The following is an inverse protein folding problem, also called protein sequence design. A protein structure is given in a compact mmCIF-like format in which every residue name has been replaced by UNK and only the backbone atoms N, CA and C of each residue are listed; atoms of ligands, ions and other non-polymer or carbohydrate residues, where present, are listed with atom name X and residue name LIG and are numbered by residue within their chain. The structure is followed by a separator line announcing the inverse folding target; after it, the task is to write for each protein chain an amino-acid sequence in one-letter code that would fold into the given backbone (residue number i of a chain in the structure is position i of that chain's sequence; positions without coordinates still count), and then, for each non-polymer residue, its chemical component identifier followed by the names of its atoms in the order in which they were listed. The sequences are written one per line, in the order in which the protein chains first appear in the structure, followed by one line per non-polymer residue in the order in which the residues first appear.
data_IF_310861352170
#
_entry.id   IF_310861352170
#
_cell.length_a   1.000
_cell.length_b   1.000
_cell.length_c   1.000
_cell.angle_alpha   90.00
_cell.angle_beta   90.00
_cell.angle_gamma   90.00
#
_symmetry.space_group_name_H-M   'P 1'
#
loop_
_entity.id
_entity.type
_entity.pdbx_description
1 polymer ?
#
# COMPACT_ATOMS: atom_id res chain seq x y z
N UNK A 1 71.58 -9.53 -14.14
CA UNK A 1 70.30 -10.02 -14.00
C UNK A 1 69.16 -9.16 -13.94
N UNK A 2 68.43 -9.04 -15.00
CA UNK A 2 67.59 -8.59 -15.02
C UNK A 2 65.79 -9.50 -14.69
N UNK A 3 65.74 -9.24 -13.52
CA UNK A 3 64.43 -9.76 -13.03
C UNK A 3 63.39 -9.25 -13.58
N UNK A 4 62.16 -9.70 -14.51
CA UNK A 4 61.28 -9.67 -15.34
C UNK A 4 60.65 -10.22 -14.19
N UNK A 5 59.43 -9.12 -13.65
CA UNK A 5 58.03 -9.75 -12.38
C UNK A 5 57.21 -9.83 -13.76
N UNK A 6 56.61 -10.87 -13.45
CA UNK A 6 55.53 -11.80 -14.18
C UNK A 6 54.28 -10.55 -14.27
N UNK A 7 54.26 -10.24 -15.25
CA UNK A 7 53.10 -9.01 -15.59
C UNK A 7 51.50 -10.27 -15.46
N UNK A 8 51.00 -9.97 -14.00
CA UNK A 8 49.29 -10.76 -14.03
C UNK A 8 48.76 -10.02 -15.41
N UNK A 9 48.87 -11.24 -16.12
CA UNK A 9 47.72 -10.46 -17.48
C UNK A 9 46.13 -10.62 -16.57
N UNK A 10 45.32 -9.38 -16.92
CA UNK A 10 44.27 -8.93 -16.19
C UNK A 10 43.44 -9.79 -17.41
N UNK A 11 42.62 -10.59 -16.69
CA UNK A 11 41.13 -11.48 -17.39
C UNK A 11 40.61 -10.33 -17.98
N UNK A 12 40.44 -11.07 -19.07
CA UNK A 12 39.28 -9.94 -19.93
C UNK A 12 38.19 -9.87 -19.57
N UNK A 13 37.35 -8.42 -19.05
CA UNK A 13 36.40 -8.62 -18.45
C UNK A 13 34.95 -8.93 -19.67
N UNK A 14 33.73 -9.99 -18.81
CA UNK A 14 32.89 -10.37 -19.96
C UNK A 14 32.08 -9.42 -20.39
N UNK A 15 31.68 -9.58 -21.79
CA UNK A 15 30.52 -8.62 -22.48
C UNK A 15 28.59 -9.21 -21.99
N UNK A 16 28.14 -8.11 -21.74
CA UNK A 16 26.73 -8.93 -21.04
C UNK A 16 26.33 -9.60 -22.39
N UNK A 17 25.13 -10.41 -22.43
CA UNK A 17 24.23 -10.71 -23.56
C UNK A 17 23.18 -10.89 -23.08
N UNK A 18 22.31 -10.87 -24.61
CA UNK A 18 20.43 -11.06 -23.85
C UNK A 18 20.29 -12.75 -22.85
N UNK A 19 21.16 -13.69 -23.40
CA UNK A 19 20.96 -14.78 -22.13
C UNK A 19 21.18 -14.37 -21.23
N UNK A 20 22.21 -13.63 -20.96
CA UNK A 20 22.63 -13.51 -19.18
C UNK A 20 21.78 -12.46 -18.49
N UNK A 21 21.29 -11.95 -19.30
CA UNK A 21 19.72 -10.88 -18.51
C UNK A 21 18.36 -11.76 -19.04
N UNK A 22 17.82 -12.08 -19.90
CA UNK A 22 16.91 -12.98 -19.95
C UNK A 22 16.07 -14.51 -19.82
N UNK A 23 17.58 -15.51 -19.59
CA UNK A 23 17.65 -16.97 -19.75
C UNK A 23 18.32 -17.22 -18.00
N UNK A 24 19.04 -17.00 -18.26
CA UNK A 24 20.10 -17.08 -16.79
C UNK A 24 19.86 -16.06 -15.68
N UNK A 25 19.29 -14.62 -15.74
CA UNK A 25 19.05 -14.31 -14.51
C UNK A 25 20.28 -13.51 -13.61
N UNK A 26 20.96 -13.90 -14.69
CA UNK A 26 22.83 -13.36 -14.30
C UNK A 26 22.95 -12.68 -13.04
N UNK A 27 22.16 -11.48 -13.16
CA UNK A 27 22.32 -10.11 -12.60
C UNK A 27 21.14 -10.02 -11.25
N UNK A 28 20.30 -10.65 -11.01
CA UNK A 28 19.03 -10.89 -10.02
C UNK A 28 19.51 -10.52 -8.90
N UNK A 29 19.04 -9.72 -8.30
CA UNK A 29 18.69 -9.32 -7.10
C UNK A 29 18.35 -9.88 -5.99
N UNK A 30 18.73 -10.26 -5.17
CA UNK A 30 18.34 -10.82 -3.96
C UNK A 30 18.15 -9.98 -3.00
N UNK A 31 16.33 -10.11 -2.75
CA UNK A 31 15.40 -9.31 -2.13
C UNK A 31 15.19 -9.90 -0.29
N UNK A 32 14.73 -9.52 0.39
CA UNK A 32 14.29 -9.80 1.84
C UNK A 32 13.23 -9.89 0.77
N UNK A 33 12.42 -11.57 1.36
CA UNK A 33 11.17 -11.81 0.97
C UNK A 33 10.55 -11.17 2.43
N UNK A 34 8.90 -11.41 2.08
CA UNK A 34 7.74 -11.12 2.53
C UNK A 34 8.31 -10.75 3.99
N UNK A 35 7.84 -9.70 4.57
CA UNK A 35 8.36 -8.93 6.11
C UNK A 35 7.13 -8.38 6.78
N UNK A 36 6.52 -9.01 7.16
CA UNK A 36 5.24 -9.00 8.11
C UNK A 36 5.33 -8.29 9.39
N UNK A 37 6.12 -7.08 10.03
CA UNK A 37 6.18 -6.78 11.24
C UNK A 37 4.73 -6.77 11.99
N UNK A 38 5.37 -8.15 13.14
CA UNK A 38 4.28 -7.79 14.23
C UNK A 38 3.84 -6.76 14.98
N UNK A 39 2.79 -6.76 15.84
CA UNK A 39 2.35 -5.57 16.37
C UNK A 39 2.96 -5.44 17.59
N UNK A 40 3.39 -6.28 18.16
CA UNK A 40 4.37 -6.32 19.35
C UNK A 40 5.45 -5.41 19.22
N UNK A 41 5.81 -5.38 18.20
CA UNK A 41 7.11 -4.51 17.99
C UNK A 41 8.37 -5.04 18.21
N UNK A 42 8.49 -6.10 18.26
CA UNK A 42 9.79 -7.23 18.36
C UNK A 42 10.10 -8.29 16.98
N UNK A 43 8.74 -9.21 16.70
CA UNK A 43 8.94 -10.02 15.64
C UNK A 43 8.22 -9.60 14.39
N UNK A 44 8.67 -10.49 13.26
CA UNK A 44 7.84 -10.46 11.75
C UNK A 44 7.53 -11.97 11.70
N UNK A 45 6.58 -11.70 10.65
CA UNK A 45 6.18 -13.42 10.29
C UNK A 45 6.48 -12.96 8.58
N UNK A 46 7.09 -14.31 8.21
CA UNK A 46 7.43 -14.49 6.60
C UNK A 46 6.64 -15.75 6.11
N UNK A 47 6.49 -15.72 4.95
CA UNK A 47 5.82 -17.13 3.72
C UNK A 47 7.08 -17.80 3.61
N UNK A 48 7.22 -18.99 4.38
CA UNK A 48 8.91 -19.81 3.98
C UNK A 48 8.07 -21.11 3.01
N UNK A 49 9.37 -20.85 2.19
CA UNK A 49 8.70 -22.29 1.49
C UNK A 49 9.96 -23.08 0.74
N UNK A 50 9.10 -24.64 1.08
CA UNK A 50 10.64 -25.68 1.12
C UNK A 50 9.37 -26.41 -0.60
N UNK A 51 10.25 -26.30 -1.88
CA UNK A 51 9.55 -26.97 -2.45
C UNK A 51 8.13 -26.60 -3.18
N UNK A 52 6.79 -27.88 -2.28
CA UNK A 52 5.55 -27.41 -2.52
C UNK A 52 5.50 -27.12 -1.02
N UNK A 53 6.03 -27.04 -0.23
CA UNK A 53 5.48 -26.97 0.99
C UNK A 53 5.91 -25.46 1.70
N UNK A 54 4.90 -24.95 2.44
CA UNK A 54 4.82 -23.55 3.02
C UNK A 54 4.44 -23.21 4.05
N UNK A 55 4.97 -22.30 5.02
CA UNK A 55 4.89 -21.93 6.26
C UNK A 55 5.50 -20.31 6.21
N UNK A 56 3.53 -19.99 6.94
CA UNK A 56 4.14 -18.40 7.93
C UNK A 56 4.35 -18.55 9.26
N UNK A 57 6.16 -18.30 9.18
CA UNK A 57 6.32 -18.35 10.36
C UNK A 57 6.83 -16.62 11.07
N UNK A 58 6.99 -16.77 12.57
CA UNK A 58 7.82 -15.89 13.38
C UNK A 58 9.10 -16.03 13.38
N UNK A 59 9.52 -14.55 13.14
CA UNK A 59 10.93 -14.32 13.24
C UNK A 59 11.14 -13.52 14.75
N UNK A 60 12.42 -13.69 15.17
CA UNK A 60 12.80 -11.96 15.87
C UNK A 60 13.41 -11.19 15.14
N UNK A 61 12.54 -9.91 15.69
CA UNK A 61 13.54 -8.79 14.34
C UNK A 61 14.68 -8.78 14.39
N UNK A 62 15.44 -8.85 15.81
CA UNK A 62 16.68 -8.02 16.05
C UNK A 62 17.86 -9.00 16.38
N UNK A 63 17.43 -10.64 15.63
CA UNK A 63 18.42 -11.11 15.86
C UNK A 63 18.28 -12.31 14.69
N UNK A 64 16.61 -12.48 14.07
CA UNK A 64 16.64 -13.40 12.95
C UNK A 64 16.30 -14.29 12.87
N UNK A 65 16.88 -15.02 14.78
CA UNK A 65 16.13 -16.50 14.89
C UNK A 65 14.72 -16.60 14.79
N UNK A 66 14.60 -17.74 14.28
CA UNK A 66 13.28 -18.34 13.75
C UNK A 66 12.84 -18.84 15.10
N UNK A 67 11.81 -18.30 15.35
CA UNK A 67 10.62 -18.83 16.39
C UNK A 67 9.34 -19.89 15.93
N UNK A 68 8.02 -19.89 16.15
CA UNK A 68 7.11 -20.58 15.90
C UNK A 68 6.68 -20.84 14.39
N UNK A 69 6.17 -21.42 13.84
CA UNK A 69 5.08 -21.55 12.87
C UNK A 69 3.84 -21.78 12.93
N UNK A 70 3.03 -20.43 12.64
CA UNK A 70 2.09 -19.99 12.23
C UNK A 70 0.86 -21.18 12.10
N UNK A 71 1.14 -21.34 10.60
CA UNK A 71 0.88 -22.01 9.71
C UNK A 71 1.57 -23.04 8.85
N UNK A 72 0.91 -23.82 8.43
CA UNK A 72 2.29 -25.17 8.01
C UNK A 72 1.18 -26.02 7.03
N UNK A 73 1.50 -25.53 4.81
CA UNK A 73 0.28 -26.21 4.60
C UNK A 73 0.29 -27.75 4.29
N UNK A 74 1.48 -28.55 5.19
CA UNK A 74 1.51 -30.30 5.13
C UNK A 74 0.32 -30.11 5.89
N UNK A 75 0.26 -29.41 7.26
CA UNK A 75 -0.95 -29.85 8.16
C UNK A 75 -2.37 -29.50 7.89
N UNK A 76 -2.46 -28.11 7.89
CA UNK A 76 -3.63 -27.66 7.48
C UNK A 76 -3.78 -27.66 6.12
N UNK A 77 -4.80 -28.92 5.98
CA UNK A 77 -5.61 -29.24 4.31
C UNK A 77 -6.90 -28.84 4.44
N UNK A 78 -7.52 -28.20 3.24
CA UNK A 78 -9.08 -28.49 3.35
C UNK A 78 -9.38 -29.73 2.70
N UNK A 79 -9.69 -30.74 3.37
CA UNK A 79 -10.16 -32.24 2.84
C UNK A 79 -8.68 -32.63 2.53
N UNK A 80 -8.71 -33.48 1.24
CA UNK A 80 -7.48 -33.62 0.46
C UNK A 80 -6.58 -32.95 0.22
N UNK A 81 -6.99 -31.24 -0.14
CA UNK A 81 -6.51 -30.81 -1.04
C UNK A 81 -5.29 -29.86 -0.07
N UNK A 82 -3.99 -29.49 -0.54
CA UNK A 82 -2.90 -28.54 -0.15
C UNK A 82 -3.26 -27.21 -0.30
N UNK A 83 -3.18 -26.30 0.18
CA UNK A 83 -3.47 -25.04 0.25
C UNK A 83 -2.53 -23.82 -0.28
N UNK A 84 -2.25 -24.03 -1.32
CA UNK A 84 -0.75 -22.85 -1.65
C UNK A 84 -0.98 -21.30 -1.51
N UNK A 85 -0.23 -20.73 -0.76
CA UNK A 85 -1.00 -19.64 0.04
C UNK A 85 -0.19 -18.39 -1.11
N UNK A 86 -0.83 -16.83 -1.86
CA UNK A 86 0.14 -16.61 -2.61
C UNK A 86 0.20 -15.13 -1.70
N UNK A 87 -0.66 -15.06 -0.39
CA UNK A 87 -0.54 -13.43 0.25
C UNK A 87 -1.47 -14.15 1.65
N UNK A 88 -1.09 -13.74 2.90
CA UNK A 88 -1.77 -13.23 4.24
C UNK A 88 -1.61 -12.17 4.70
N UNK A 89 -2.64 -11.78 5.38
CA UNK A 89 -2.87 -10.78 6.12
C UNK A 89 -3.52 -11.50 7.52
N UNK A 90 -3.31 -10.24 8.82
CA UNK A 90 -3.80 -10.78 9.92
C UNK A 90 -4.82 -10.19 10.52
N UNK A 91 -5.94 -10.57 11.21
CA UNK A 91 -6.64 -9.99 11.97
C UNK A 91 -6.26 -9.08 13.34
N UNK A 92 -6.80 -7.87 13.15
CA UNK A 92 -6.40 -6.61 14.24
C UNK A 92 -5.59 -7.32 15.52
N UNK A 93 -6.02 -8.36 15.92
CA UNK A 93 -5.56 -9.17 17.31
C UNK A 93 -4.77 -10.26 16.94
N UNK A 94 -4.17 -10.47 15.95
CA UNK A 94 -3.26 -10.93 14.86
C UNK A 94 -3.76 -12.11 15.67
N UNK A 95 -5.11 -12.74 16.05
CA UNK A 95 -5.31 -14.57 16.54
C UNK A 95 -6.04 -15.08 14.83
N UNK A 96 -6.26 -14.41 13.67
CA UNK A 96 -6.51 -15.17 12.68
C UNK A 96 -5.48 -14.58 11.62
N UNK A 97 -6.01 -15.36 10.55
CA UNK A 97 -5.17 -15.04 8.84
C UNK A 97 -6.49 -15.05 7.89
N UNK A 98 -6.60 -14.20 7.10
CA UNK A 98 -7.12 -14.26 5.44
C UNK A 98 -5.33 -14.93 4.73
N UNK A 99 -6.08 -15.93 3.95
CA UNK A 99 -5.28 -16.55 3.13
C UNK A 99 -5.64 -16.85 1.99
N UNK A 100 -4.81 -15.88 0.91
CA UNK A 100 -5.10 -15.61 -0.43
C UNK A 100 -4.66 -16.48 -1.34
N UNK A 101 -5.42 -17.15 -2.55
CA UNK A 101 -4.87 -18.27 -3.27
C UNK A 101 -5.86 -18.13 -4.14
N UNK A 102 -5.19 -18.62 -5.34
CA UNK A 102 -5.91 -18.70 -7.06
C UNK A 102 -5.41 -17.95 -7.38
N UNK A 103 -5.27 -16.65 -7.07
CA UNK A 103 -4.97 -15.42 -7.55
C UNK A 103 -5.70 -15.05 -9.04
N UNK A 104 -6.28 -14.40 -9.61
CA UNK A 104 -6.54 -14.22 -11.03
C UNK A 104 -6.44 -12.40 -11.12
N UNK A 105 -6.08 -11.73 -11.97
CA UNK A 105 -5.86 -10.81 -12.28
C UNK A 105 -6.90 -10.15 -13.20
N UNK A 106 -7.53 -9.24 -12.62
CA UNK A 106 -8.67 -8.56 -13.74
C UNK A 106 -8.31 -7.64 -14.32
N UNK A 107 -7.54 -6.56 -13.75
CA UNK A 107 -6.61 -5.41 -14.65
C UNK A 107 -5.62 -5.72 -13.82
N UNK A 108 -4.49 -4.24 -13.87
CA UNK A 108 -3.40 -3.69 -13.78
C UNK A 108 -3.03 -4.21 -11.94
N UNK A 109 -4.35 -3.76 -11.12
CA UNK A 109 -3.33 -4.15 -9.34
C UNK A 109 -5.00 -4.66 -9.02
N UNK A 110 -6.16 -5.01 -9.48
CA UNK A 110 -7.73 -5.97 -8.88
C UNK A 110 -7.39 -7.87 -9.27
N UNK A 111 -7.06 -8.28 -8.21
CA UNK A 111 -7.00 -9.77 -7.81
C UNK A 111 -7.81 -10.07 -7.77
N UNK A 112 -8.84 -11.24 -8.14
CA UNK A 112 -9.90 -12.49 -7.74
C UNK A 112 -9.07 -13.44 -6.80
N UNK A 113 -9.11 -13.66 -5.70
CA UNK A 113 -8.62 -14.77 -5.09
C UNK A 113 -9.91 -15.56 -4.25
N UNK A 114 -9.45 -16.49 -3.85
CA UNK A 114 -9.88 -17.85 -3.42
C UNK A 114 -9.49 -17.14 -1.91
N UNK A 115 -10.20 -17.39 -1.25
CA UNK A 115 -9.64 -16.93 0.46
C UNK A 115 -10.18 -17.61 0.95
N UNK A 116 -9.31 -18.04 2.43
CA UNK A 116 -9.94 -18.82 3.40
C UNK A 116 -9.65 -17.94 4.84
N UNK A 117 -10.31 -18.29 5.82
CA UNK A 117 -10.00 -17.72 7.15
C UNK A 117 -9.31 -18.85 8.01
N UNK A 118 -8.66 -18.59 8.64
CA UNK A 118 -7.62 -19.35 9.40
C UNK A 118 -7.52 -18.78 10.81
N UNK A 119 -7.89 -20.04 11.57
CA UNK A 119 -7.97 -19.47 13.44
C UNK A 119 -6.57 -20.07 13.91
N UNK A 120 -5.88 -18.88 14.26
CA UNK A 120 -4.14 -19.59 14.44
C UNK A 120 -3.96 -20.34 15.87
N UNK A 121 -4.93 -20.31 16.77
CA UNK A 121 -5.21 -21.41 18.14
C UNK A 121 -5.58 -22.11 17.94
N UNK A 122 -6.73 -22.57 16.92
CA UNK A 122 -7.23 -23.57 17.11
C UNK A 122 -6.83 -24.47 15.89
N UNK A 123 -6.32 -24.03 14.80
CA UNK A 123 -6.05 -24.44 13.68
C UNK A 123 -6.67 -25.12 12.76
N UNK A 124 -8.56 -24.02 12.79
CA UNK A 124 -9.45 -24.29 11.96
C UNK A 124 -8.94 -23.33 10.62
N UNK A 125 -9.65 -23.58 9.43
CA UNK A 125 -9.39 -23.22 8.29
C UNK A 125 -11.35 -23.53 7.52
N UNK A 126 -11.79 -22.22 7.36
CA UNK A 126 -12.63 -22.02 6.88
C UNK A 126 -12.94 -20.80 5.40
N UNK A 127 -13.65 -21.50 4.37
CA UNK A 127 -13.58 -21.00 3.07
C UNK A 127 -14.03 -19.53 3.36
N UNK A 128 -13.97 -18.72 2.88
CA UNK A 128 -14.79 -17.44 3.22
C UNK A 128 -15.77 -17.34 2.33
N UNK A 129 -16.08 -17.62 0.84
CA UNK A 129 -16.77 -18.10 -0.17
C UNK A 129 -16.78 -18.80 -1.16
N UNK A 130 -17.50 -19.54 -1.61
CA UNK A 130 -17.49 -20.53 -2.77
C UNK A 130 -16.59 -19.79 -3.95
N UNK A 131 -16.96 -18.39 -4.50
CA UNK A 131 -16.46 -17.88 -5.24
C UNK A 131 -14.94 -17.69 -4.82
N UNK A 132 -14.44 -16.91 -6.18
CA UNK A 132 -13.15 -15.57 -6.07
C UNK A 132 -13.98 -14.37 -5.90
N UNK A 133 -13.29 -13.82 -4.43
CA UNK A 133 -13.45 -12.59 -4.04
C UNK A 133 -12.30 -11.53 -4.20
N UNK A 134 -12.64 -10.49 -4.24
CA UNK A 134 -12.11 -8.72 -4.33
C UNK A 134 -12.14 -8.87 -2.98
N UNK A 135 -10.98 -7.57 -2.50
CA UNK A 135 -10.74 -7.11 -0.89
C UNK A 135 -11.08 -7.74 -0.26
N UNK A 136 -10.68 -8.84 0.51
CA UNK A 136 -11.18 -9.24 1.35
C UNK A 136 -10.78 -8.53 2.68
N UNK A 137 -10.91 -8.37 3.63
CA UNK A 137 -10.70 -7.57 5.02
C UNK A 137 -11.51 -7.87 6.20
N UNK A 138 -10.78 -8.10 7.47
CA UNK A 138 -11.03 -8.41 8.88
C UNK A 138 -11.78 -6.82 9.02
N UNK A 139 -13.31 -7.10 9.61
CA UNK A 139 -13.42 -6.00 10.71
C UNK A 139 -12.56 -5.64 11.75
N UNK A 140 -12.29 -4.45 12.24
CA UNK A 140 -11.15 -4.22 13.94
C UNK A 140 -11.26 -4.59 14.52
N UNK A 141 -12.66 -5.59 15.02
CA UNK A 141 -13.17 -6.92 16.35
C UNK A 141 -12.24 -8.38 15.92
N UNK A 142 -12.00 -8.02 14.34
CA UNK A 142 -11.58 -9.55 14.38
C UNK A 142 -12.83 -10.74 13.74
N UNK A 143 -14.22 -10.41 13.98
CA UNK A 143 -15.37 -11.37 14.23
C UNK A 143 -16.04 -11.44 12.18
N UNK A 144 -15.65 -10.22 11.43
CA UNK A 144 -16.39 -10.74 10.16
C UNK A 144 -15.34 -9.80 9.09
N UNK A 145 -15.16 -10.50 7.98
CA UNK A 145 -14.69 -10.25 6.89
C UNK A 145 -15.49 -9.84 5.89
N UNK A 146 -15.22 -8.71 5.33
CA UNK A 146 -15.83 -7.74 4.23
C UNK A 146 -15.20 -8.16 2.73
N UNK A 147 -15.65 -8.50 1.80
CA UNK A 147 -15.34 -8.32 0.49
C UNK A 147 -16.79 -8.41 -0.64
N UNK A 148 -16.02 -8.19 -1.99
CA UNK A 148 -16.78 -7.61 -2.98
C UNK A 148 -16.77 -8.86 -3.87
N UNK A 149 -18.18 -8.86 -4.19
CA UNK A 149 -18.25 -10.59 -5.26
C UNK A 149 -19.47 -9.95 -6.25
N UNK A 150 -18.95 -9.93 -7.12
CA UNK A 150 -20.00 -9.58 -8.82
C UNK A 150 -21.03 -8.03 -8.66
N UNK A 151 -19.62 -7.58 -8.38
CA UNK A 151 -19.79 -6.08 -7.97
C UNK A 151 -20.89 -5.23 -6.86
N UNK A 152 -20.79 -6.18 -6.22
CA UNK A 152 -21.57 -6.42 -4.59
C UNK A 152 -20.72 -6.30 -3.56
N UNK A 153 -20.91 -5.76 -2.63
CA UNK A 153 -20.17 -5.87 -1.41
C UNK A 153 -20.79 -6.44 -0.18
N UNK A 154 -20.29 -7.14 0.67
CA UNK A 154 -20.83 -8.36 1.46
C UNK A 154 -19.72 -8.07 2.75
N UNK A 155 -20.62 -8.93 3.79
CA UNK A 155 -19.62 -9.27 4.82
C UNK A 155 -20.17 -10.69 5.79
N UNK A 156 -19.20 -10.99 5.59
CA UNK A 156 -19.47 -12.56 6.58
C UNK A 156 -18.95 -12.40 7.53
N UNK A 157 -20.23 -13.02 8.93
CA UNK A 157 -19.72 -13.12 10.05
C UNK A 157 -19.45 -14.31 10.98
N UNK A 158 -17.92 -14.21 11.39
CA UNK A 158 -17.27 -15.85 11.37
C UNK A 158 -18.02 -16.22 12.50
N UNK A 159 -18.39 -15.88 13.37
CA UNK A 159 -19.26 -16.53 14.26
C UNK A 159 -20.30 -17.79 14.25
N UNK A 160 -21.68 -17.28 12.81
CA UNK A 160 -22.66 -18.22 13.09
C UNK A 160 -22.09 -18.16 11.27
N UNK A 161 -21.39 -17.92 10.51
CA UNK A 161 -20.89 -18.30 9.29
C UNK A 161 -21.99 -17.79 8.29
N UNK A 162 -22.87 -17.03 8.72
CA UNK A 162 -23.99 -15.93 7.70
C UNK A 162 -23.17 -14.71 6.92
N UNK A 163 -23.13 -14.96 5.69
CA UNK A 163 -22.91 -13.78 4.36
C UNK A 163 -24.23 -13.41 4.44
N UNK A 164 -23.93 -11.86 4.75
CA UNK A 164 -25.07 -10.21 4.16
C UNK A 164 -24.35 -9.81 3.30
N UNK A 165 -25.78 -9.30 2.70
CA UNK A 165 -25.15 -8.66 1.25
C UNK A 165 -25.71 -6.92 2.39
N UNK A 166 -24.68 -6.18 1.51
CA UNK A 166 -24.24 -4.78 2.06
C UNK A 166 -24.89 -4.03 0.96
N UNK A 167 -24.84 -4.35 -0.16
CA UNK A 167 -25.31 -4.02 -1.72
C UNK A 167 -25.61 -5.27 -2.46
N UNK A 168 -26.99 -4.63 -3.22
CA UNK A 168 -28.01 -5.84 -4.04
C UNK A 168 -27.85 -5.38 -5.85
N UNK A 169 -27.45 -4.33 -5.89
CA UNK A 169 -27.76 -2.99 -7.37
C UNK A 169 -26.39 -3.70 -8.19
N UNK A 170 -25.46 -4.28 -7.72
CA UNK A 170 -24.31 -4.32 -8.55
C UNK A 170 -24.87 -4.65 -9.93
N UNK A 171 -24.11 -4.19 -11.03
CA UNK A 171 -24.42 -4.58 -12.09
C UNK A 171 -22.86 -4.17 -13.26
N UNK A 172 -22.59 -5.88 -13.91
CA UNK A 172 -21.43 -5.25 -14.92
C UNK A 172 -21.98 -4.23 -16.12
N UNK A 173 -20.62 -3.46 -16.25
CA UNK A 173 -20.57 -2.10 -17.03
C UNK A 173 -21.50 -1.06 -16.62
N UNK A 174 -22.57 -1.44 -15.19
CA UNK A 174 -23.14 -0.26 -14.81
C UNK A 174 -23.38 0.22 -13.36
N UNK A 175 -23.34 -0.81 -12.52
CA UNK A 175 -23.00 -0.06 -11.06
C UNK A 175 -21.69 -0.84 -10.36
N UNK A 176 -21.12 -0.42 -9.59
CA UNK A 176 -19.79 -0.96 -8.88
C UNK A 176 -20.02 -0.49 -7.50
N UNK A 177 -19.89 -1.19 -6.41
CA UNK A 177 -19.89 -1.18 -5.18
C UNK A 177 -18.57 -1.59 -4.47
N UNK A 178 -17.89 -1.21 -3.16
CA UNK A 178 -17.36 -1.34 -2.91
C UNK A 178 -15.81 -1.90 -3.68
N UNK A 179 -15.58 -2.02 -5.18
CA UNK A 179 -14.45 -2.11 -5.88
C UNK A 179 -14.16 -0.79 -6.57
N UNK A 180 -13.32 -0.32 -7.47
CA UNK A 180 -13.38 0.94 -8.38
C UNK A 180 -13.55 0.71 -9.43
N UNK A 181 -13.93 1.59 -10.35
CA UNK A 181 -14.27 1.51 -11.88
C UNK A 181 -12.63 1.38 -12.42
N UNK A 182 -12.05 1.33 -13.65
CA UNK A 182 -11.20 1.41 -14.57
C UNK A 182 -10.07 2.82 -14.21
N UNK A 183 -11.01 4.30 -14.31
CA UNK A 183 -10.18 5.42 -14.38
C UNK A 183 -9.72 5.94 -12.64
N UNK A 184 -10.62 5.04 -11.38
CA UNK A 184 -9.85 5.30 -10.25
C UNK A 184 -9.13 4.32 -9.99
N UNK A 185 -9.29 3.12 -10.67
CA UNK A 185 -7.60 1.94 -10.49
C UNK A 185 -6.44 2.12 -11.14
N UNK A 186 -6.43 2.66 -12.33
CA UNK A 186 -5.34 3.40 -13.38
C UNK A 186 -4.85 4.66 -12.87
N UNK A 187 -6.00 5.69 -12.50
CA UNK A 187 -5.25 6.97 -11.98
C UNK A 187 -5.17 7.16 -11.10
N UNK A 188 -6.20 6.69 -9.93
CA UNK A 188 -5.95 6.97 -8.91
C UNK A 188 -5.42 5.88 -7.40
N UNK A 189 -5.22 4.77 -8.23
CA UNK A 189 -4.68 3.82 -7.82
C UNK A 189 -4.39 3.14 -6.59
N UNK A 190 -5.97 2.98 -6.56
CA UNK A 190 -6.45 2.19 -5.71
C UNK A 190 -7.76 1.13 -6.25
N UNK A 191 -7.91 -0.05 -5.45
CA UNK A 191 -8.63 -0.97 -6.10
C UNK A 191 -10.07 -1.08 -4.55
N UNK A 192 -9.89 -1.37 -3.62
CA UNK A 192 -10.44 -1.58 -2.82
C UNK A 192 -11.27 0.14 -2.23
N UNK A 193 -12.72 -0.41 -2.72
CA UNK A 193 -13.68 1.33 -2.45
C UNK A 193 -14.51 0.71 -1.43
N UNK A 194 -14.19 0.48 -0.22
CA UNK A 194 -14.42 0.35 1.09
C UNK A 194 -13.45 0.32 2.13
N UNK A 195 -14.00 0.87 3.15
CA UNK A 195 -13.42 0.94 4.72
C UNK A 195 -14.28 0.75 6.12
N UNK A 196 -13.67 -0.17 7.00
CA UNK A 196 -14.70 -0.69 8.27
C UNK A 196 -14.15 1.11 9.08
N UNK A 197 -15.23 1.71 9.78
CA UNK A 197 -15.08 2.04 10.65
C UNK A 197 -14.44 1.69 11.84
N UNK A 198 -13.47 2.23 12.37
CA UNK A 198 -12.46 2.35 13.55
C UNK A 198 -12.81 1.48 14.91
N UNK A 199 -14.49 1.69 14.46
CA UNK A 199 -15.18 0.69 15.87
C UNK A 199 -15.84 -0.56 15.74
N UNK A 200 -15.94 -1.04 13.66
CA UNK A 200 -16.24 -2.00 13.19
C UNK A 200 -17.57 -2.21 13.17
N UNK A 201 -18.34 -0.47 13.19
CA UNK A 201 -20.01 -0.49 13.55
C UNK A 201 -20.42 -0.39 11.81
N UNK A 202 -19.92 0.72 11.40
CA UNK A 202 -19.74 1.35 9.71
C UNK A 202 -18.90 0.19 8.92
N UNK A 203 -19.57 0.78 7.33
CA UNK A 203 -18.95 0.57 6.16
C UNK A 203 -18.63 1.30 5.61
N UNK A 204 -17.80 2.45 5.01
CA UNK A 204 -17.83 3.45 4.11
C UNK A 204 -17.70 2.48 2.58
N UNK A 205 -18.24 2.96 1.73
CA UNK A 205 -17.60 2.33 0.21
C UNK A 205 -18.49 3.61 -0.67
N UNK A 206 -17.61 3.04 -1.75
CA UNK A 206 -18.23 3.96 -3.25
C UNK A 206 -19.32 3.20 -3.79
N UNK A 207 -19.86 3.57 -4.47
CA UNK A 207 -21.12 3.59 -5.09
C UNK A 207 -20.46 4.03 -6.55
N UNK A 208 -19.87 3.65 -7.54
CA UNK A 208 -19.93 3.91 -9.38
C UNK A 208 -21.11 3.39 -9.68
N UNK A 209 -21.52 4.80 -10.42
CA UNK A 209 -23.02 4.78 -11.77
C UNK A 209 -21.90 4.68 -13.08
N UNK A 210 -21.41 3.80 -13.56
CA UNK A 210 -20.80 3.77 -15.24
C UNK A 210 -21.73 3.48 -16.14
N UNK A 211 -23.08 4.05 -15.81
CA UNK A 211 -23.77 4.07 -16.80
C UNK A 211 -23.83 4.67 -18.43
N UNK A 212 -22.95 6.22 -18.34
CA UNK A 212 -23.13 7.32 -18.98
C UNK A 212 -21.96 7.18 -19.27
N UNK A 213 -20.70 6.35 -19.07
CA UNK A 213 -19.19 5.88 -19.25
C UNK A 213 -19.02 5.02 -20.46
N UNK A 214 -18.83 5.74 -21.50
CA UNK A 214 -18.47 4.79 -22.89
C UNK A 214 -17.94 3.42 -22.81
N UNK A 215 -18.38 2.98 -23.67
CA UNK A 215 -17.85 0.99 -23.93
C UNK A 215 -16.79 1.44 -24.59
N UNK A 216 -15.57 0.27 -24.41
CA UNK A 216 -14.19 0.30 -25.04
C UNK A 216 -14.11 -1.40 -25.66
N UNK A 217 -14.07 -2.09 -26.39
CA UNK A 217 -13.82 -3.36 -26.47
C UNK A 217 -12.46 -3.46 -26.97
N UNK A 218 -11.88 -4.49 -26.34
CA UNK A 218 -10.26 -4.82 -26.73
C UNK A 218 -10.23 -6.61 -26.98
N UNK A 219 -9.54 -7.00 -28.35
CA UNK A 219 -9.23 -7.82 -28.21
C UNK A 219 -8.20 -8.86 -27.99
N UNK A 220 -8.37 -9.95 -26.87
CA UNK A 220 -7.58 -10.75 -26.34
C UNK A 220 -7.28 -11.76 -27.00
N UNK A 221 -5.67 -12.17 -27.67
CA UNK A 221 -5.35 -12.85 -28.10
C UNK A 221 -4.47 -14.29 -27.74
N UNK A 222 -5.24 -14.33 -26.62
CA UNK A 222 -4.46 -15.89 -25.88
C UNK A 222 -4.85 -17.24 -26.28
N UNK A 223 -5.55 -17.42 -27.31
CA UNK A 223 -6.36 -18.14 -28.29
C UNK A 223 -6.20 -18.20 -29.91
N UNK A 224 -6.38 -19.38 -30.72
CA UNK A 224 -6.17 -19.29 -32.60
C UNK A 224 -7.01 -17.83 -32.93
N UNK A 225 -7.92 -17.61 -32.35
CA UNK A 225 -9.08 -16.60 -32.60
C UNK A 225 -8.90 -15.74 -31.28
N UNK A 226 -9.12 -14.74 -31.49
CA UNK A 226 -9.40 -13.78 -30.37
C UNK A 226 -10.26 -13.87 -29.98
N UNK A 227 -10.37 -13.67 -28.50
CA UNK A 227 -11.78 -13.29 -27.52
C UNK A 227 -11.64 -11.81 -27.54
N UNK A 228 -13.11 -11.34 -27.57
CA UNK A 228 -13.61 -9.53 -27.24
C UNK A 228 -13.47 -9.47 -25.86
N UNK A 229 -13.12 -8.05 -25.53
CA UNK A 229 -13.47 -7.80 -24.14
C UNK A 229 -13.76 -6.71 -23.81
N UNK A 230 -15.16 -6.46 -23.58
CA UNK A 230 -15.94 -5.01 -23.27
C UNK A 230 -15.95 -4.59 -22.17
N UNK A 231 -16.03 -3.18 -21.66
CA UNK A 231 -15.59 -2.54 -20.36
C UNK A 231 -15.73 -1.09 -20.84
N UNK A 232 -15.96 -0.16 -19.68
CA UNK A 232 -16.25 1.14 -19.36
C UNK A 232 -14.96 1.73 -19.47
N UNK A 233 -14.51 2.48 -20.54
CA UNK A 233 -13.49 3.37 -20.53
C UNK A 233 -13.89 4.73 -21.35
N UNK A 234 -14.01 5.58 -20.64
CA UNK A 234 -13.66 7.22 -21.14
C UNK A 234 -12.38 7.79 -21.66
N UNK A 235 -12.35 8.27 -23.39
CA UNK A 235 -11.80 8.49 -23.47
C UNK A 235 -11.31 10.23 -23.18
N UNK A 236 -10.28 10.80 -22.79
CA UNK A 236 -10.36 11.86 -22.41
C UNK A 236 -11.16 12.93 -23.00
N UNK A 237 -11.78 13.94 -22.14
CA UNK A 237 -12.74 14.43 -22.56
C UNK A 237 -14.77 14.28 -22.26
N UNK A 238 -14.22 12.65 -22.45
CA UNK A 238 -15.92 12.11 -21.95
C UNK A 238 -16.12 11.76 -20.56
N UNK A 239 -17.17 11.19 -20.56
CA UNK A 239 -17.86 10.99 -19.31
C UNK A 239 -17.17 10.21 -18.23
N UNK A 240 -16.82 10.80 -17.05
CA UNK A 240 -16.61 9.52 -16.11
C UNK A 240 -17.69 8.48 -15.26
N UNK A 241 -17.92 8.14 -14.34
CA UNK A 241 -18.51 7.68 -13.10
C UNK A 241 -19.66 8.49 -12.60
N UNK A 242 -20.58 8.51 -12.03
CA UNK A 242 -21.15 9.27 -10.92
C UNK A 242 -20.91 8.67 -9.65
N UNK A 243 -19.58 8.96 -8.85
CA UNK A 243 -19.47 8.14 -7.39
C UNK A 243 -20.58 8.88 -6.33
N UNK A 244 -20.72 8.18 -5.87
CA UNK A 244 -21.68 8.50 -4.23
C UNK A 244 -20.69 7.80 -2.96
N UNK A 245 -20.50 8.41 -2.01
CA UNK A 245 -20.08 7.64 -1.02
C UNK A 245 -20.95 7.70 -0.22
N UNK A 246 -20.88 6.49 0.57
CA UNK A 246 -22.14 5.19 1.33
C UNK A 246 -21.40 5.34 2.59
N UNK A 247 -22.25 5.09 3.76
CA UNK A 247 -21.87 4.13 4.86
C UNK A 247 -23.26 3.59 5.20
N UNK A 248 -22.73 2.24 5.20
CA UNK A 248 -23.89 1.11 5.84
C UNK A 248 -23.69 0.76 7.60
N UNK A 249 -24.76 1.13 8.22
CA UNK A 249 -24.57 0.86 9.51
C UNK A 249 -25.39 -0.61 9.67
N UNK A 250 -23.86 -1.29 10.50
CA UNK A 250 -24.53 -2.79 10.47
C UNK A 250 -25.35 -3.31 11.57
N UNK A 251 -25.85 -2.74 12.67
CA UNK A 251 -26.84 -2.87 13.37
C UNK A 251 -28.43 -2.75 13.02
N UNK A 252 -28.82 -1.60 12.14
CA UNK A 252 -29.68 -1.21 11.69
C UNK A 252 -29.86 -1.89 10.28
N UNK A 253 -28.79 -2.14 10.12
CA UNK A 253 -28.64 -2.25 7.89
C UNK A 253 -29.17 -1.52 7.25
N UNK A 254 -29.08 -0.27 7.36
CA UNK A 254 -29.42 0.81 6.41
C UNK A 254 -27.94 1.52 6.11
N UNK A 255 -28.27 2.01 4.92
CA UNK A 255 -27.50 2.60 4.37
C UNK A 255 -28.14 4.56 3.92
N UNK A 256 -27.02 5.14 4.54
CA UNK A 256 -26.88 6.75 3.94
C UNK A 256 -25.91 7.04 3.01
N UNK A 257 -26.82 8.45 2.35
CA UNK A 257 -25.48 8.84 1.66
C UNK A 257 -25.34 9.93 2.20
N UNK A 258 -23.29 10.03 2.33
CA UNK A 258 -22.95 11.39 2.62
C UNK A 258 -22.69 12.09 1.52
N UNK A 259 -22.94 13.21 2.30
CA UNK A 259 -23.22 14.41 1.40
C UNK A 259 -21.94 15.07 0.46
N UNK A 260 -21.73 14.85 -0.68
CA UNK A 260 -20.51 15.40 -1.72
C UNK A 260 -20.62 16.29 -2.19
N UNK A 261 -22.26 17.60 -1.89
CA UNK A 261 -22.07 18.41 -3.10
C UNK A 261 -23.12 17.93 -4.37
N UNK A 262 -23.47 18.71 -5.55
CA UNK A 262 -24.52 18.71 -6.39
C UNK A 262 -24.02 18.19 -7.60
N UNK A 263 -22.44 18.52 -7.59
CA UNK A 263 -21.81 18.26 -9.01
C UNK A 263 -21.68 17.14 -9.16
N UNK A 264 -21.37 16.15 -10.24
CA UNK A 264 -21.06 14.91 -10.51
C UNK A 264 -20.13 14.52 -11.44
N UNK A 265 -19.76 15.80 -12.45
CA UNK A 265 -18.64 15.90 -13.20
C UNK A 265 -17.24 16.09 -11.88
N UNK A 266 -17.06 15.23 -10.70
CA UNK A 266 -15.93 15.83 -9.98
C UNK A 266 -15.17 14.53 -9.74
N UNK A 267 -13.91 14.11 -9.02
CA UNK A 267 -13.19 13.08 -8.59
C UNK A 267 -13.68 13.09 -6.87
N UNK A 268 -13.14 11.79 -6.16
CA UNK A 268 -13.63 11.13 -4.79
C UNK A 268 -12.33 10.38 -4.65
N UNK A 269 -10.93 11.00 -4.76
CA UNK A 269 -9.72 10.20 -5.43
C UNK A 269 -9.83 9.36 -4.00
N UNK A 270 -9.95 9.73 -2.28
CA UNK A 270 -9.94 8.88 -1.19
C UNK A 270 -11.39 9.42 -0.53
N UNK A 271 -11.35 8.25 0.62
CA UNK A 271 -12.07 8.08 1.97
C UNK A 271 -10.72 7.82 2.76
N UNK A 272 -11.19 8.59 4.35
CA UNK A 272 -10.41 8.09 5.30
C UNK A 272 -11.22 8.50 6.28
N UNK A 273 -11.21 7.33 7.59
CA UNK A 273 -11.87 7.17 9.20
C UNK A 273 -11.15 8.52 9.46
N UNK A 274 -11.80 9.41 10.47
CA UNK A 274 -11.01 10.30 11.56
C UNK A 274 -11.17 9.03 12.77
N UNK A 275 -10.33 9.66 13.73
CA UNK A 275 -10.25 9.18 15.02
C UNK A 275 -11.51 8.60 15.34
N UNK A 276 -12.06 9.84 15.36
CA UNK A 276 -13.84 9.62 15.48
C UNK A 276 -14.28 8.47 15.27
N UNK A 277 -14.80 7.22 14.87
CA UNK A 277 -15.75 6.56 14.24
C UNK A 277 -16.80 7.00 14.07
N UNK A 278 -17.59 7.90 14.41
CA UNK A 278 -18.51 8.48 13.31
C UNK A 278 -18.47 9.55 12.50
N UNK A 279 -17.35 9.76 12.21
CA UNK A 279 -16.74 10.53 11.25
C UNK A 279 -15.79 10.33 9.99
N UNK A 280 -16.67 10.09 8.65
CA UNK A 280 -15.44 10.12 8.15
C UNK A 280 -15.09 11.30 7.32
N UNK A 281 -13.98 11.72 6.74
CA UNK A 281 -13.00 12.22 5.97
C UNK A 281 -12.92 11.93 4.63
N UNK A 282 -13.57 12.45 3.35
CA UNK A 282 -14.11 12.68 2.35
C UNK A 282 -13.02 13.24 1.34
N UNK A 283 -12.20 13.16 0.75
CA UNK A 283 -11.47 13.74 -0.76
C UNK A 283 -12.61 14.23 -1.40
N UNK A 284 -12.51 15.52 -1.91
CA UNK A 284 -13.48 16.10 -2.81
C UNK A 284 -12.83 16.97 -3.94
N UNK A 285 -12.34 16.24 -5.09
CA UNK A 285 -11.76 17.02 -5.89
C UNK A 285 -12.55 17.69 -7.57
N UNK A 286 -12.04 18.32 -7.75
CA UNK A 286 -13.09 19.04 -9.09
C UNK A 286 -12.66 17.93 -10.39
N UNK A 287 -13.24 18.46 -11.66
CA UNK A 287 -12.47 17.78 -12.51
C UNK A 287 -11.17 18.41 -13.26
N UNK A 288 -11.06 19.61 -13.19
CA UNK A 288 -9.64 19.82 -13.83
C UNK A 288 -8.12 19.14 -12.55
N UNK A 289 -8.72 18.72 -11.31
CA UNK A 289 -7.75 18.13 -10.29
C UNK A 289 -6.80 19.45 -9.63
N UNK A 290 -7.26 20.52 -9.62
CA UNK A 290 -6.82 22.21 -9.05
C UNK A 290 -7.28 22.54 -7.93
N UNK A 291 -8.29 21.66 -7.29
CA UNK A 291 -8.88 22.08 -6.41
C UNK A 291 -9.07 20.67 -5.27
N UNK A 292 -8.72 20.73 -4.47
CA UNK A 292 -9.14 19.74 -3.08
C UNK A 292 -9.74 20.18 -2.46
N UNK A 293 -10.56 19.25 -1.97
CA UNK A 293 -11.74 19.88 -0.81
C UNK A 293 -12.02 18.88 0.46
N UNK A 294 -11.39 18.50 1.40
CA UNK A 294 -11.27 17.43 2.55
C UNK A 294 -12.96 17.79 3.13
N UNK A 295 -14.32 16.84 3.02
CA UNK A 295 -15.08 17.09 3.68
C UNK A 295 -15.62 16.30 5.08
N UNK A 296 -15.38 16.39 6.03
CA UNK A 296 -16.01 15.71 7.47
C UNK A 296 -17.37 15.38 7.14
N UNK A 297 -17.62 14.11 6.65
CA UNK A 297 -19.39 13.63 6.93
C UNK A 297 -20.00 12.57 8.20
N UNK A 298 -20.47 13.22 8.81
CA UNK A 298 -21.28 12.23 9.87
C UNK A 298 -21.50 11.20 9.22
N UNK A 299 -21.43 9.68 9.94
CA UNK A 299 -21.74 8.55 9.83
C UNK A 299 -22.99 8.05 9.55
N UNK A 300 -23.89 8.88 10.64
CA UNK A 300 -25.30 8.34 10.68
C UNK A 300 -26.27 9.43 10.16
N UNK A 301 -26.00 10.77 9.72
CA UNK A 301 -27.12 11.54 9.14
C UNK A 301 -26.33 11.67 7.56
N UNK A 302 -25.41 11.63 6.84
CA UNK A 302 -24.44 11.60 5.95
C UNK A 302 -24.61 13.19 5.42
N UNK A 303 -24.52 14.27 6.65
CA UNK A 303 -24.46 15.85 6.85
C UNK A 303 -23.09 15.82 6.55
N UNK A 304 -21.98 16.72 6.15
CA UNK A 304 -20.77 16.71 5.52
C UNK A 304 -20.79 18.44 5.92
N UNK A 305 -19.22 18.98 6.16
CA UNK A 305 -19.02 20.50 6.32
C UNK A 305 -17.57 20.28 5.63
N UNK A 306 -16.92 21.20 5.16
CA UNK A 306 -15.72 21.67 4.74
C UNK A 306 -14.29 21.40 5.77
N UNK A 307 -13.78 20.61 5.93
CA UNK A 307 -12.71 20.64 6.95
C UNK A 307 -11.29 21.55 6.58
N UNK A 308 -10.79 21.14 4.87
CA UNK A 308 -9.57 21.81 4.89
C UNK A 308 -10.37 22.15 3.40
N UNK A 309 -9.42 22.70 2.32
CA UNK A 309 -9.54 23.54 1.03
C UNK A 309 -8.03 23.56 0.77
N UNK A 310 -7.50 23.55 -0.44
CA UNK A 310 -6.22 23.57 -1.25
C UNK A 310 -6.70 23.75 -3.04
N UNK A 311 -6.26 24.90 -2.81
CA UNK A 311 -6.14 25.04 -4.76
C UNK A 311 -4.82 25.61 -5.28
N UNK A 312 -4.40 24.92 -6.33
CA UNK A 312 -3.36 25.31 -7.12
C UNK A 312 -3.68 26.17 -8.78
N UNK A 313 -3.64 26.50 -9.16
CA UNK A 313 -2.89 26.90 -10.59
C UNK A 313 -3.08 26.00 -11.13
N UNK A 314 -2.52 25.10 -11.39
CA UNK A 314 -1.99 23.75 -12.15
C UNK A 314 -2.86 22.44 -11.62
N UNK A 315 -2.47 22.08 -10.74
CA UNK A 315 -2.13 20.70 -10.29
C UNK A 315 -2.00 20.33 -8.77
N UNK A 316 -3.14 19.55 -8.68
CA UNK A 316 -3.05 19.04 -7.07
C UNK A 316 -2.16 17.35 -7.17
N UNK A 317 -1.51 16.83 -6.44
CA UNK A 317 -1.52 15.50 -6.40
C UNK A 317 -2.12 14.90 -5.60
N UNK A 318 -2.46 13.94 -5.74
CA UNK A 318 -2.62 12.75 -4.30
C UNK A 318 -2.15 12.01 -4.09
N UNK A 319 -2.32 11.66 -2.79
CA UNK A 319 -1.24 10.72 -2.16
C UNK A 319 -2.09 10.22 -0.85
N UNK A 320 -1.86 9.10 -0.46
CA UNK A 320 -2.27 8.49 1.13
C UNK A 320 -1.78 8.98 2.11
N UNK A 321 -1.32 10.05 2.07
CA UNK A 321 0.18 10.85 3.40
C UNK A 321 -0.76 11.46 4.36
N UNK A 322 -2.32 11.47 4.35
CA UNK A 322 -2.97 12.26 5.60
C UNK A 322 -3.41 11.07 6.32
N UNK A 323 -2.68 12.32 7.47
CA UNK A 323 -2.85 10.98 8.74
C UNK A 323 -3.58 12.11 10.28
N UNK A 324 -4.94 11.47 10.44
CA UNK A 324 -5.01 12.00 11.81
C UNK A 324 -4.82 11.79 13.12
N UNK A 325 -4.16 12.86 13.86
CA UNK A 325 -3.62 13.39 15.53
C UNK A 325 -4.82 12.46 15.98
N UNK A 326 -3.98 12.03 17.35
CA UNK A 326 -5.14 12.11 18.83
C UNK A 326 -5.79 12.82 19.14
N UNK A 327 -5.11 14.22 19.48
CA UNK A 327 -5.96 15.29 19.96
C UNK A 327 -7.56 15.38 19.67
N UNK A 328 -7.95 14.74 17.81
CA UNK A 328 -8.90 14.77 17.75
C UNK A 328 -9.72 16.49 16.88
N UNK A 329 -8.50 16.98 16.54
CA UNK A 329 -9.12 18.30 15.75
C UNK A 329 -7.49 18.35 15.04
N UNK A 330 -6.87 17.76 14.59
CA UNK A 330 -5.67 17.78 13.81
C UNK A 330 -5.34 16.85 12.98
N UNK A 331 -4.89 17.29 11.65
CA UNK A 331 -3.36 16.13 10.90
C UNK A 331 -3.16 16.23 10.46
N UNK A 332 -1.67 15.45 9.94
CA UNK A 332 -0.44 16.30 9.59
C UNK A 332 -0.78 15.56 7.63
N UNK A 333 -0.63 16.20 6.99
CA UNK A 333 -0.30 15.91 5.24
C UNK A 333 0.33 16.35 4.23
N UNK A 334 0.71 15.50 3.43
CA UNK A 334 1.89 16.53 2.40
C UNK A 334 1.10 17.54 1.13
N UNK A 335 1.82 18.85 0.88
CA UNK A 335 1.47 19.48 -0.12
C UNK A 335 2.30 20.34 -0.51
N UNK A 336 1.96 21.04 -1.94
CA UNK A 336 3.53 21.65 -3.11
C UNK A 336 3.20 23.11 -2.91
N UNK A 337 1.58 23.84 -1.75
CA UNK A 337 1.98 24.61 -2.03
C UNK A 337 2.81 25.99 -1.82
N UNK A 338 3.57 25.48 -1.52
CA UNK A 338 5.00 26.70 -1.34
C UNK A 338 5.99 26.31 -2.63
N UNK A 339 5.72 25.14 -3.35
CA UNK A 339 6.38 25.29 -4.76
C UNK A 339 7.64 23.70 -4.71
N UNK A 340 7.48 23.16 -3.28
CA UNK A 340 8.29 21.89 -3.43
C UNK A 340 6.82 20.80 -1.83
N UNK A 341 7.06 19.74 -2.68
CA UNK A 341 6.26 18.62 -1.61
C UNK A 341 7.12 18.66 -0.18
N UNK A 342 6.25 19.02 0.85
CA UNK A 342 6.60 19.58 2.25
C UNK A 342 5.25 18.63 3.07
N UNK A 343 5.51 18.78 4.43
CA UNK A 343 4.92 18.29 5.27
C UNK A 343 4.30 19.21 6.27
N UNK A 344 2.95 19.19 6.60
CA UNK A 344 1.78 19.85 7.12
C UNK A 344 1.12 20.01 7.81
N UNK A 345 1.03 20.33 9.22
CA UNK A 345 0.05 19.89 10.04
C UNK A 345 -0.88 20.67 9.85
N UNK A 346 -2.56 20.83 9.87
CA UNK A 346 -3.65 21.35 10.29
C UNK A 346 -4.30 21.66 10.87
N UNK A 347 -4.67 22.17 11.87
CA UNK A 347 -5.40 22.33 13.24
C UNK A 347 -6.89 22.82 12.49
N UNK A 348 -7.89 22.45 12.59
CA UNK A 348 -9.10 22.59 12.26
C UNK A 348 -9.89 23.13 13.43
N UNK A 349 -10.06 23.23 14.49
CA UNK A 349 -10.46 23.84 15.31
C UNK A 349 -9.81 25.38 15.69
N UNK A 350 -8.35 25.54 15.44
CA UNK A 350 -7.74 26.89 15.27
C UNK A 350 -7.39 27.38 14.28
N UNK A 351 -8.10 26.74 12.92
CA UNK A 351 -7.64 27.20 11.80
C UNK A 351 -6.30 27.77 11.49
N UNK A 352 -5.82 26.68 12.25
CA UNK A 352 -3.96 26.88 11.78
C UNK A 352 -3.25 26.34 10.92
N UNK A 353 -2.87 26.85 9.38
CA UNK A 353 -1.49 25.69 9.13
C UNK A 353 -0.26 25.87 9.72
N UNK A 354 0.48 24.96 9.90
CA UNK A 354 1.98 24.74 10.14
C UNK A 354 2.67 24.29 9.54
N UNK A 355 3.46 24.61 8.78
CA UNK A 355 4.65 23.49 7.74
C UNK A 355 5.49 22.93 8.74
N UNK A 356 5.85 22.01 8.47
CA UNK A 356 6.47 20.68 9.50
C UNK A 356 7.62 20.59 8.92
N UNK A 357 8.19 20.87 7.48
CA UNK A 357 9.28 20.49 6.60
C UNK A 357 9.20 21.95 5.67
N UNK A 358 10.46 22.14 5.90
CA UNK A 358 10.39 23.80 4.58
C UNK A 358 12.01 23.64 3.40
N UNK A 359 12.31 24.25 2.76
CA UNK A 359 13.26 24.04 1.64
C UNK A 359 13.37 24.10 -0.12
N UNK A 360 14.22 24.02 -0.51
CA UNK A 360 14.22 23.50 -1.72
C UNK A 360 14.29 22.56 -1.95
N UNK A 361 13.34 21.09 -1.84
CA UNK A 361 13.70 19.80 -2.04
C UNK A 361 12.18 19.43 -1.15
N UNK A 362 12.10 18.44 -2.18
CA UNK A 362 10.23 17.63 -1.81
C UNK A 362 10.98 16.36 -0.81
N UNK A 363 9.70 15.87 0.20
CA UNK A 363 9.59 15.09 0.89
C UNK A 363 9.01 14.16 -0.27
N UNK A 364 9.63 12.62 -0.30
CA UNK A 364 8.78 11.75 -1.16
C UNK A 364 8.26 10.82 -0.85
N UNK A 365 7.93 10.94 0.51
CA UNK A 365 6.78 10.00 1.23
C UNK A 365 7.16 9.80 2.74
N UNK A 366 5.49 10.45 2.99
CA UNK A 366 5.42 10.44 4.61
C UNK A 366 5.51 8.77 5.23
N UNK A 367 6.35 8.47 5.70
CA UNK A 367 6.92 7.12 6.82
C UNK A 367 6.04 6.96 7.66
N UNK A 368 5.33 7.56 8.36
CA UNK A 368 4.36 7.05 9.37
C UNK A 368 4.29 8.12 10.95
N UNK A 369 3.25 8.16 11.63
CA UNK A 369 3.26 8.94 12.45
C UNK A 369 3.65 7.71 13.91
N UNK A 370 4.30 8.06 14.87
CA UNK A 370 4.73 7.54 15.66
C UNK A 370 3.92 8.80 17.34
N UNK A 371 2.30 8.02 17.58
CA UNK A 371 1.63 8.82 18.45
C UNK A 371 2.36 8.82 20.24
N UNK A 372 3.19 8.02 20.01
CA UNK A 372 3.49 7.93 21.81
C UNK A 372 4.83 8.79 21.69
N UNK A 373 5.66 8.82 21.02
CA UNK A 373 6.87 9.74 20.35
C UNK A 373 6.54 11.06 20.12
N UNK A 374 4.99 11.52 19.64
CA UNK A 374 4.84 12.43 18.81
C UNK A 374 6.20 13.11 17.75
N UNK A 375 6.40 11.59 16.91
CA UNK A 375 7.21 12.06 15.79
C UNK A 375 6.09 11.81 14.51
N UNK A 376 7.18 12.43 13.43
CA UNK A 376 6.87 11.77 12.22
C UNK A 376 8.14 11.42 11.56
N UNK A 377 8.34 10.08 10.58
CA UNK A 377 9.34 9.60 10.23
C UNK A 377 8.80 10.11 8.46
N UNK A 378 9.44 10.62 7.96
CA UNK A 378 9.35 10.46 6.41
C UNK A 378 11.02 10.53 5.78
N UNK A 379 11.07 10.17 4.50
CA UNK A 379 12.14 10.22 3.40
C UNK A 379 11.75 11.64 2.65
N UNK A 380 13.23 12.45 2.03
CA UNK A 380 13.23 13.63 1.80
C UNK A 380 14.55 13.32 0.68
N UNK A 381 14.38 14.68 -0.37
CA UNK A 381 16.08 14.59 -1.29
C UNK A 381 16.54 15.88 -0.55
N UNK A 382 16.37 15.77 0.60
CA UNK A 382 17.20 17.76 1.07
C UNK A 382 18.84 17.26 1.13
N UNK A 383 19.47 16.61 0.92
CA UNK A 383 21.10 16.56 0.92
C UNK A 383 20.76 16.77 -0.69
N UNK A 384 20.24 15.88 -1.56
CA UNK A 384 20.66 16.21 -3.14
C UNK A 384 19.21 15.54 -3.71
N UNK A 385 19.28 16.03 -4.77
CA UNK A 385 17.72 15.61 -5.61
C UNK A 385 17.70 13.88 -5.79
N UNK A 386 19.42 13.40 -5.53
CA UNK A 386 19.94 12.19 -6.32
C UNK A 386 19.89 11.36 -5.04
N UNK A 387 19.69 11.65 -4.17
CA UNK A 387 19.23 11.17 -2.33
C UNK A 387 18.17 11.17 -1.84
N UNK A 388 18.10 10.03 -0.84
CA UNK A 388 16.83 10.24 -0.33
C UNK A 388 17.40 9.40 0.77
N UNK A 389 17.10 10.52 1.61
CA UNK A 389 17.25 9.91 3.62
C UNK A 389 15.93 9.67 4.20
N UNK A 390 16.20 9.41 5.28
CA UNK A 390 15.35 8.73 6.32
C UNK A 390 15.13 9.92 7.54
N UNK A 391 14.41 10.71 7.68
CA UNK A 391 14.23 12.08 9.03
C UNK A 391 12.97 11.53 9.77
N UNK A 392 13.48 12.02 10.85
CA UNK A 392 12.25 12.19 11.86
C UNK A 392 12.45 13.77 12.59
N UNK A 393 10.67 13.92 12.86
CA UNK A 393 10.54 15.03 13.40
C UNK A 393 9.81 15.53 14.37
N UNK A 394 9.43 16.12 15.10
CA UNK A 394 8.33 16.36 15.82
C UNK A 394 7.06 16.68 14.80
N UNK A 395 5.96 16.60 15.80
CA UNK A 395 4.22 16.99 15.08
C UNK A 395 4.24 17.87 15.67
N UNK A 396 4.89 19.29 15.76
CA UNK A 396 5.17 20.68 15.55
C UNK A 396 6.08 21.60 14.88
N UNK A 397 7.01 20.54 13.85
CA UNK A 397 7.91 21.20 13.19
C UNK A 397 9.33 21.23 14.08
N UNK A 398 9.85 20.58 14.81
CA UNK A 398 10.94 21.33 15.62
C UNK A 398 11.83 19.21 15.61
N UNK A 399 12.81 20.10 16.30
CA UNK A 399 14.18 18.64 16.85
C UNK A 399 14.08 17.64 15.68
N UNK A 400 14.54 18.19 14.21
CA UNK A 400 14.24 17.29 12.81
C UNK A 400 15.82 16.55 13.19
N UNK A 401 15.81 15.42 13.01
CA UNK A 401 17.14 14.58 13.40
C UNK A 401 17.10 13.71 11.72
N UNK A 402 18.06 13.41 11.23
CA UNK A 402 18.50 12.43 10.22
C UNK A 402 18.92 11.50 10.87
N UNK A 403 18.35 10.23 10.03
CA UNK A 403 18.45 8.66 10.74
C UNK A 403 19.54 7.92 10.04
N UNK A 404 19.55 8.81 8.22
CA UNK A 404 20.51 7.99 7.16
C UNK A 404 21.35 8.77 6.83
N UNK A 405 22.93 8.81 7.36
CA UNK A 405 23.64 9.43 6.74
C UNK A 405 24.06 8.54 5.75
N UNK A 406 24.42 7.45 5.06
CA UNK A 406 24.47 7.09 3.49
C UNK A 406 23.89 8.28 2.53
N UNK A 407 25.44 8.28 1.53
CA UNK A 407 24.89 8.93 0.69
C UNK A 407 23.81 7.56 -0.42
N UNK A 408 23.21 7.70 -0.79
CA UNK A 408 22.13 6.77 -1.60
C UNK A 408 20.52 7.12 -1.68
N UNK A 409 20.28 6.06 -2.14
CA UNK A 409 18.27 6.07 -1.67
C UNK A 409 18.00 4.65 -0.74
N UNK A 410 17.37 5.53 0.59
CA UNK A 410 16.82 4.60 1.00
C UNK A 410 15.76 4.67 1.13
N UNK A 411 14.50 3.08 0.65
CA UNK A 411 13.35 3.02 0.76
C UNK A 411 13.19 2.89 2.04
N UNK A 412 12.26 2.88 2.79
CA UNK A 412 11.69 2.73 4.69
C UNK A 412 10.85 1.97 4.41
N UNK A 413 10.29 1.09 5.24
CA UNK A 413 9.25 0.15 5.72
C UNK A 413 9.10 0.76 7.59
N UNK A 414 8.56 0.81 7.76
CA UNK A 414 8.62 0.85 8.91
C UNK A 414 8.13 -0.62 9.82
N UNK A 415 8.30 -0.90 11.28
CA UNK A 415 8.40 -1.81 11.91
C UNK A 415 6.91 -1.34 13.07
N UNK A 416 5.99 -2.38 13.36
CA UNK A 416 5.02 -1.44 14.43
C UNK A 416 5.60 -0.69 15.69
N UNK A 417 5.12 0.25 16.34
CA UNK A 417 5.67 1.36 16.97
C UNK A 417 7.17 1.70 17.05
N UNK A 418 7.60 1.79 15.15
CA UNK A 418 8.36 2.57 14.78
C UNK A 418 9.99 1.93 15.66
N UNK A 419 10.06 0.68 16.06
CA UNK A 419 11.36 0.67 16.62
C UNK A 419 12.52 -0.03 16.32
N UNK A 420 11.73 -0.60 14.70
CA UNK A 420 12.63 -0.62 13.74
C UNK A 420 12.28 -0.67 12.82
N UNK A 421 13.41 -0.31 11.44
CA UNK A 421 13.09 0.16 10.34
C UNK A 421 13.73 -0.39 9.17
N UNK A 422 13.05 -1.53 8.26
CA UNK A 422 13.63 -2.04 6.80
C UNK A 422 13.95 -1.07 6.03
N UNK A 423 15.30 -1.20 5.71
CA UNK A 423 16.12 -0.25 4.83
C UNK A 423 16.80 -0.81 3.89
N UNK A 424 16.08 -0.66 2.41
CA UNK A 424 16.57 -1.28 1.29
C UNK A 424 17.98 -0.08 0.60
N UNK A 425 18.88 -0.16 1.17
CA UNK A 425 19.54 1.35 0.82
C UNK A 425 20.59 0.72 -0.61
N UNK A 426 20.50 1.56 -1.84
CA UNK A 426 21.06 1.38 -3.01
C UNK A 426 21.67 2.90 -3.37
N UNK A 427 22.46 2.98 -4.11
CA UNK A 427 23.63 3.90 -4.80
C UNK A 427 23.87 3.47 -5.69
N UNK A 428 24.26 4.72 -7.05
CA UNK A 428 24.78 4.21 -8.22
C UNK A 428 25.83 3.22 -8.21
N UNK A 429 25.94 2.41 -9.02
CA UNK A 429 27.14 1.79 -9.24
C UNK A 429 27.19 0.57 -8.10
N UNK A 430 26.26 -0.14 -7.52
CA UNK A 430 26.47 -0.52 -6.25
C UNK A 430 25.02 -1.47 -6.22
N UNK A 431 25.41 -2.68 -5.86
CA UNK A 431 23.78 -3.52 -5.61
C UNK A 431 23.22 -2.97 -4.61
N UNK A 432 22.30 -3.23 -4.61
CA UNK A 432 21.27 -2.57 -2.80
C UNK A 432 21.24 -3.85 -1.98
N UNK A 433 21.17 -3.08 -0.66
CA UNK A 433 21.58 -3.48 0.81
C UNK A 433 20.64 -3.81 1.39
N UNK A 434 20.17 -4.42 2.34
CA UNK A 434 18.61 -4.31 3.12
C UNK A 434 19.32 -4.56 4.64
N UNK A 435 19.08 -4.03 5.25
CA UNK A 435 19.20 -3.50 6.61
C UNK A 435 18.05 -3.28 7.51
N UNK A 436 18.25 -3.68 8.94
CA UNK A 436 17.46 -3.29 9.87
C UNK A 436 18.07 -2.24 10.38
N UNK A 437 17.24 -1.22 11.00
CA UNK A 437 18.04 -0.08 11.77
C UNK A 437 16.67 -0.13 12.79
N UNK A 438 16.99 0.41 13.80
CA UNK A 438 16.62 0.91 15.03
C UNK A 438 15.88 2.14 15.15
N UNK A 439 14.99 2.71 15.83
CA UNK A 439 14.52 4.04 16.19
C UNK A 439 15.60 4.86 16.11
N UNK A 440 17.11 5.00 16.18
CA UNK A 440 17.85 5.77 16.18
C UNK A 440 18.33 6.15 14.38
N UNK A 441 18.12 5.14 13.98
CA UNK A 441 18.56 5.16 12.66
C UNK A 441 20.17 3.83 12.40
N UNK A 442 20.37 3.68 13.80
CA UNK A 442 21.51 2.35 13.72
C UNK A 442 21.23 1.40 12.80
N UNK A 443 22.25 0.68 12.36
CA UNK A 443 22.23 -0.84 11.82
C UNK A 443 22.32 -1.67 12.57
N UNK A 444 21.14 -2.31 13.21
CA UNK A 444 20.88 -3.63 14.05
C UNK A 444 21.55 -4.83 13.34
N UNK A 445 20.98 -5.21 12.02
CA UNK A 445 21.71 -6.03 11.28
C UNK A 445 21.65 -5.64 9.75
N UNK A 446 22.60 -6.50 8.87
CA UNK A 446 22.42 -6.72 7.71
C UNK A 446 21.17 -8.05 7.28
N UNK A 447 20.52 -7.95 6.42
CA UNK A 447 19.39 -8.52 6.40
C UNK A 447 20.43 -9.47 5.23
N UNK A 448 19.97 -8.88 3.84
CA UNK A 448 21.15 -9.30 2.95
C UNK A 448 22.01 -8.32 2.05
N UNK A 449 23.54 -8.32 1.89
CA UNK A 449 24.08 -7.92 1.31
C UNK A 449 24.35 -7.81 -0.64
N UNK A 450 23.82 -8.43 -0.89
CA UNK A 450 24.14 -8.70 -2.14
C UNK A 450 25.43 -9.26 -2.46
N UNK A 451 26.56 -9.28 -2.12
CA UNK A 451 28.09 -9.58 -2.38
C UNK A 451 27.92 -10.57 -3.44
N UNK A 452 27.30 -11.51 -3.61
CA UNK A 452 27.55 -12.56 -4.45
C UNK A 452 27.69 -11.63 -5.97
N UNK A 453 25.99 -11.02 -5.88
CA UNK A 453 25.80 -10.43 -7.15
C UNK A 453 26.80 -9.16 -7.09
N UNK A 454 27.58 -8.58 -6.55
CA UNK A 454 28.52 -7.80 -6.64
C UNK A 454 29.57 -8.04 -7.39
N UNK A 455 30.15 -9.36 -6.76
CA UNK A 455 31.24 -10.18 -7.39
C UNK A 455 31.10 -10.59 -8.59
N UNK A 456 29.69 -11.34 -8.51
CA UNK A 456 29.77 -11.29 -10.22
C UNK A 456 29.05 -10.27 -11.42
N UNK A 457 28.75 -9.05 -10.70
CA UNK A 457 29.02 -7.90 -11.69
C UNK A 457 30.48 -7.77 -12.12
N UNK A 458 31.32 -7.67 -11.01
CA UNK A 458 32.89 -7.41 -11.26
C UNK A 458 33.37 -8.05 -12.19
N UNK A 459 32.37 -9.07 -12.46
CA UNK A 459 33.37 -10.08 -13.97
C UNK A 459 32.76 -9.53 -15.26
N UNK A 460 32.31 -8.44 -15.27
CA UNK A 460 31.52 -7.92 -16.39
C UNK A 460 31.83 -6.60 -16.83
N UNK A 461 31.93 -6.75 -18.15
CA UNK A 461 32.55 -4.89 -18.52
C UNK A 461 31.41 -4.21 -18.85
N UNK A 462 31.01 -3.77 -17.67
CA UNK A 462 29.84 -2.72 -17.09
C UNK A 462 30.41 -1.02 -17.32
N UNK A 463 29.30 -0.34 -17.96
CA UNK A 463 29.59 0.67 -18.32
C UNK A 463 29.15 1.25 -16.99
N UNK A 464 29.86 2.66 -16.31
CA UNK A 464 30.19 3.80 -15.56
C UNK A 464 28.92 4.74 -15.45
N UNK A 465 27.59 4.67 -15.13
CA UNK A 465 27.20 5.65 -14.62
C UNK A 465 27.71 6.83 -14.35
N UNK A 466 27.22 8.22 -14.73
CA UNK A 466 27.84 9.79 -14.28
C UNK A 466 27.06 10.90 -13.98
N UNK A 467 26.74 10.94 -13.34
CA UNK A 467 26.25 12.54 -13.18
C UNK A 467 26.51 13.83 -13.87
N UNK A 468 26.24 14.37 -14.09
CA UNK A 468 26.70 15.84 -14.67
C UNK A 468 26.04 17.09 -14.25
N UNK A 469 26.50 18.33 -13.99
CA UNK A 469 25.45 19.26 -14.31
C UNK A 469 25.41 19.99 -15.29
N UNK A 470 24.25 20.67 -15.88
CA UNK A 470 24.53 21.37 -17.24
C UNK A 470 24.01 22.51 -16.72
N UNK A 471 24.77 23.69 -17.06
CA UNK A 471 24.43 25.06 -16.80
C UNK A 471 23.51 25.49 -17.93
#
# INVERSE_FOLDING_TARGET
MCCTQPGIAQEAKKQITLEDIWQKNTFRIKAVPGFNAMKDGKHYTQLDQDGKHQYIRIYDLATGEKGSTLFDNTIQKLGAEQISIEEYTFSTDEQKLLLFTEGQHIYRRSVLYRVYVYDIKTGAIQLLDYDKVLHATFSPDGTKVAFVKNNNLYYKDLQNSQTIPVTTDGEKNRIINGNCDWVYEEEFEFTRAYDWAPDGKHIAYYRFDESLVPEYTIAIYDKLYPTQYTYKYPKAGERNSVVQIKVYDLKTKNTINANVGKETDQYIPRIKWTQNPDELCIFRMNRLQNKLELLEANAETGKSHLLYKEENKYYIEINDNLEFLPDGHSFIFESEQDGFNHLYRWDWEHEKLTALTRGDYDIESLIGIDKERKLVYYTAAENSPLQRSLYAIDWNGRNKRTLTEEKGTHSITPCAGFNFFLDKYSRLNKVPVYYLRNANGEIVRTLEDNKALQAKMDEYSLGRIRFTKIK
#
